data_IF_940053066484
#
_entry.id   IF_940053066484
#
_cell.length_a   1.000
_cell.length_b   1.000
_cell.length_c   1.000
_cell.angle_alpha   90.00
_cell.angle_beta   90.00
_cell.angle_gamma   90.00
#
_symmetry.space_group_name_H-M   'P 1'
#
loop_
_entity.id
_entity.type
_entity.pdbx_description
1 polymer ?
#
# COMPACT_ATOMS: atom_id res chain seq x y z
N UNK A 1 -18.33 2.70 -37.43
CA UNK A 1 -17.02 2.15 -36.58
C UNK A 1 -17.27 2.72 -35.20
N UNK A 2 -17.06 1.19 -34.10
CA UNK A 2 -17.23 1.67 -32.56
C UNK A 2 -16.02 2.32 -32.06
N UNK A 3 -16.19 3.25 -31.69
CA UNK A 3 -14.63 3.29 -30.46
C UNK A 3 -14.07 2.90 -29.95
N UNK A 4 -12.90 2.06 -30.12
CA UNK A 4 -12.10 1.15 -29.62
C UNK A 4 -11.74 1.54 -27.81
N UNK A 5 -11.91 2.45 -27.63
CA UNK A 5 -11.47 3.16 -25.89
C UNK A 5 -12.40 3.66 -25.60
N UNK A 6 -13.03 3.03 -24.51
CA UNK A 6 -13.52 4.25 -23.51
C UNK A 6 -13.97 2.90 -22.47
N UNK A 7 -13.33 2.18 -21.90
CA UNK A 7 -13.34 1.42 -20.35
C UNK A 7 -12.87 2.51 -19.51
N UNK A 8 -14.14 2.25 -18.34
CA UNK A 8 -14.29 3.51 -17.61
C UNK A 8 -12.83 3.57 -16.41
N UNK A 9 -12.03 4.66 -15.74
CA UNK A 9 -11.27 4.66 -15.46
C UNK A 9 -11.48 3.33 -14.19
N UNK A 10 -10.24 2.45 -13.60
CA UNK A 10 -10.43 1.40 -12.41
C UNK A 10 -9.66 2.21 -11.70
N UNK A 11 -10.18 2.74 -10.51
CA UNK A 11 -9.52 3.06 -9.28
C UNK A 11 -8.67 2.19 -8.73
N UNK A 12 -7.75 2.12 -7.93
CA UNK A 12 -6.88 1.28 -7.47
C UNK A 12 -5.86 1.91 -6.31
N UNK A 13 -4.86 1.38 -6.22
CA UNK A 13 -3.94 1.48 -5.47
C UNK A 13 -2.85 1.00 -5.59
N UNK A 14 -1.50 2.02 -5.14
CA UNK A 14 -0.41 1.62 -5.25
C UNK A 14 -0.20 1.61 -3.37
N UNK A 15 0.43 0.49 -3.13
CA UNK A 15 0.36 -0.03 -1.42
C UNK A 15 1.90 -0.69 -1.97
N UNK A 16 2.89 0.44 -0.79
CA UNK A 16 4.35 0.55 -0.62
C UNK A 16 4.59 0.25 0.92
N UNK A 17 5.16 -0.85 1.26
CA UNK A 17 5.49 -1.01 2.38
C UNK A 17 7.16 -0.87 2.41
N UNK A 18 7.83 -0.71 3.38
CA UNK A 18 9.04 -0.48 3.61
C UNK A 18 9.63 -0.63 4.84
N UNK A 19 10.77 -0.94 4.71
CA UNK A 19 12.03 -1.06 6.30
C UNK A 19 13.37 -0.34 6.07
N UNK A 20 14.01 0.22 6.90
CA UNK A 20 15.28 0.56 6.48
C UNK A 20 15.92 -0.64 6.81
N UNK A 21 16.94 -1.23 6.28
CA UNK A 21 17.85 -2.23 6.03
C UNK A 21 19.25 -2.17 6.28
N UNK A 22 19.54 -1.22 6.38
CA UNK A 22 21.12 -0.33 6.69
C UNK A 22 21.06 0.29 8.02
N UNK A 23 21.72 -0.04 8.95
CA UNK A 23 22.22 1.33 10.27
C UNK A 23 22.53 2.28 9.79
N UNK A 24 23.11 2.25 8.29
CA UNK A 24 24.20 3.86 8.01
C UNK A 24 22.58 4.99 7.79
N UNK A 25 21.69 4.73 7.86
CA UNK A 25 20.35 5.56 7.64
C UNK A 25 19.52 5.27 8.79
N UNK A 26 19.14 6.79 9.40
CA UNK A 26 18.34 6.66 10.24
C UNK A 26 17.29 6.97 10.13
N UNK A 27 16.00 6.52 10.97
CA UNK A 27 14.79 7.04 10.91
C UNK A 27 13.97 8.00 10.39
N UNK A 28 15.01 9.52 10.97
CA UNK A 28 14.66 10.96 11.04
C UNK A 28 15.21 10.98 9.58
N UNK A 29 16.45 10.41 8.68
CA UNK A 29 16.91 10.94 7.39
C UNK A 29 16.13 10.34 6.28
N UNK A 30 15.52 9.06 6.56
CA UNK A 30 14.43 8.36 5.89
C UNK A 30 13.37 8.79 5.88
N UNK A 31 12.73 9.34 7.24
CA UNK A 31 11.21 10.26 6.91
C UNK A 31 12.05 11.73 6.01
N UNK A 32 12.42 12.32 6.34
CA UNK A 32 12.75 13.16 5.82
C UNK A 32 12.52 13.45 4.53
N UNK A 33 13.78 12.15 3.43
CA UNK A 33 14.20 11.84 2.10
C UNK A 33 12.36 11.62 1.92
N UNK A 34 12.24 10.82 2.17
CA UNK A 34 10.51 10.46 1.51
C UNK A 34 9.51 11.42 1.61
N UNK A 35 9.46 12.14 2.89
CA UNK A 35 8.21 13.25 2.68
C UNK A 35 8.57 14.68 2.05
N UNK A 36 9.92 14.87 2.15
CA UNK A 36 10.14 16.16 1.25
C UNK A 36 10.95 15.74 0.25
N UNK A 37 11.31 14.92 -0.58
CA UNK A 37 11.70 14.87 -1.78
C UNK A 37 10.81 13.88 -2.69
N UNK A 38 11.09 12.73 -2.02
CA UNK A 38 10.17 11.33 -2.67
C UNK A 38 8.99 11.65 -2.99
N UNK A 39 7.90 11.65 -2.24
CA UNK A 39 7.05 11.82 -2.47
C UNK A 39 5.97 13.30 -2.90
N UNK A 40 6.83 14.26 -2.63
CA UNK A 40 6.86 15.51 -3.95
C UNK A 40 7.18 14.77 -5.59
N UNK A 41 8.29 14.30 -5.46
CA UNK A 41 8.30 14.08 -6.86
C UNK A 41 7.38 12.71 -7.39
N UNK A 42 6.69 11.85 -7.06
CA UNK A 42 6.18 11.14 -7.11
C UNK A 42 4.91 11.80 -7.82
N UNK A 43 3.81 12.67 -6.58
CA UNK A 43 3.15 13.45 -6.97
C UNK A 43 2.97 14.40 -8.16
N UNK A 44 3.95 14.93 -8.18
CA UNK A 44 4.52 15.79 -9.43
C UNK A 44 4.85 15.18 -10.65
N UNK A 45 5.30 13.31 -11.20
CA UNK A 45 5.54 12.88 -12.37
C UNK A 45 4.34 12.63 -12.46
N UNK A 46 3.63 11.61 -11.51
CA UNK A 46 2.29 11.24 -11.41
C UNK A 46 1.08 11.50 -11.38
N UNK A 47 0.87 12.92 -11.79
CA UNK A 47 -0.07 13.40 -12.09
C UNK A 47 -0.64 13.22 -13.46
N UNK A 48 -1.59 13.15 -13.53
CA UNK A 48 -3.19 13.17 -12.95
C UNK A 48 -3.90 12.08 -12.13
N UNK A 49 -2.85 10.60 -12.63
CA UNK A 49 -3.20 9.52 -11.68
C UNK A 49 -2.80 9.36 -10.47
N UNK A 50 -2.06 10.10 -10.01
CA UNK A 50 -1.79 9.86 -8.45
C UNK A 50 -2.21 11.24 -8.32
N UNK A 51 -2.68 11.64 -7.34
CA UNK A 51 -2.62 13.41 -6.78
C UNK A 51 -2.51 13.75 -5.17
N UNK A 52 -2.38 12.20 -4.66
CA UNK A 52 -2.26 12.42 -3.28
C UNK A 52 -1.50 11.52 -2.49
N UNK A 53 -0.78 11.25 -1.44
CA UNK A 53 -0.11 10.09 -0.74
C UNK A 53 -0.52 10.07 0.95
N UNK A 54 -0.55 8.98 1.75
CA UNK A 54 -0.48 8.62 3.10
C UNK A 54 0.35 7.76 3.66
N UNK A 55 1.03 8.58 4.45
CA UNK A 55 2.16 7.85 5.11
C UNK A 55 1.40 7.35 6.27
N UNK A 56 1.98 5.97 6.80
CA UNK A 56 1.58 5.49 7.73
C UNK A 56 3.18 4.81 8.69
N UNK A 57 2.96 4.10 10.20
CA UNK A 57 3.63 3.42 10.67
C UNK A 57 2.91 2.31 11.20
N UNK A 58 3.47 1.51 11.32
CA UNK A 58 2.72 0.00 11.97
C UNK A 58 3.00 0.50 13.24
N UNK A 59 1.54 0.55 14.23
CA UNK A 59 1.26 0.40 15.48
C UNK A 59 1.78 -0.55 16.47
N UNK A 60 2.59 -1.50 15.64
CA UNK A 60 2.87 -3.31 16.44
C UNK A 60 3.78 -3.66 15.46
N UNK A 61 5.15 -3.15 15.65
CA UNK A 61 6.39 -3.81 14.95
C UNK A 61 6.87 -4.93 14.94
N UNK A 62 5.93 -5.40 16.30
CA UNK A 62 6.62 -7.28 16.28
C UNK A 62 5.71 -7.98 15.36
N UNK A 63 4.36 -7.40 14.60
CA UNK A 63 4.01 -8.11 13.77
C UNK A 63 4.39 -7.91 12.85
N UNK A 64 5.35 -6.85 11.74
CA UNK A 64 5.56 -6.22 10.62
C UNK A 64 7.05 -6.33 10.74
N UNK A 65 8.04 -6.83 10.01
CA UNK A 65 9.62 -6.83 9.48
C UNK A 65 8.96 -5.18 8.71
N UNK A 66 8.11 -4.51 8.42
CA UNK A 66 7.69 -3.31 6.98
C UNK A 66 7.10 -2.50 8.14
N UNK A 67 7.51 -1.79 8.63
CA UNK A 67 6.78 -0.81 9.79
C UNK A 67 6.40 0.18 9.32
N UNK A 68 7.03 0.92 8.19
CA UNK A 68 6.29 1.89 7.36
C UNK A 68 5.66 1.82 5.95
N UNK A 69 4.43 1.90 5.87
CA UNK A 69 3.26 1.94 4.71
C UNK A 69 3.52 3.50 3.81
N UNK A 70 3.25 3.44 3.15
CA UNK A 70 2.70 4.25 2.04
C UNK A 70 1.98 3.78 0.86
N UNK A 71 0.37 4.59 1.18
CA UNK A 71 -0.58 4.33 0.21
C UNK A 71 -0.91 5.70 -0.86
N UNK A 72 -0.50 5.14 -1.81
CA UNK A 72 -1.25 6.14 -3.04
C UNK A 72 -2.35 6.18 -3.84
N UNK A 73 -3.47 6.54 -3.83
CA UNK A 73 -4.36 6.31 -4.47
C UNK A 73 -4.17 6.48 -6.29
N UNK A 74 -4.46 5.74 -6.94
CA UNK A 74 -4.32 5.62 -8.54
C UNK A 74 -5.62 5.41 -9.22
N UNK A 75 -5.99 7.04 -9.82
CA UNK A 75 -6.94 6.65 -10.28
C UNK A 75 -7.53 6.17 -11.57
N UNK A 76 -6.83 5.36 -12.14
CA UNK A 76 -6.94 3.95 -12.61
C UNK A 76 -5.69 3.38 -13.39
N UNK A 77 -5.78 2.26 -12.63
CA UNK A 77 -4.63 1.01 -12.54
C UNK A 77 -4.15 0.68 -13.73
N UNK A 78 -5.11 1.18 -15.10
CA UNK A 78 -4.61 0.80 -16.35
C UNK A 78 -3.53 1.28 -16.75
N UNK A 79 -3.13 2.51 -16.56
CA UNK A 79 -2.30 3.59 -16.53
C UNK A 79 -0.73 3.18 -16.27
N UNK A 80 -1.14 2.25 -15.31
CA UNK A 80 0.85 2.09 -14.59
C UNK A 80 1.17 0.83 -15.42
N UNK A 81 0.38 0.50 -16.60
CA UNK A 81 0.97 -0.90 -17.56
C UNK A 81 1.16 -0.02 -18.78
N UNK A 82 1.33 1.69 -18.90
CA UNK A 82 1.81 2.23 -19.91
C UNK A 82 3.17 2.56 -19.72
N UNK A 83 3.41 2.97 -21.06
CA UNK A 83 4.53 3.52 -21.28
C UNK A 83 4.76 4.74 -20.95
N UNK A 84 3.88 5.21 -20.64
CA UNK A 84 3.76 6.70 -19.90
C UNK A 84 3.40 6.70 -18.54
N UNK A 85 3.95 5.58 -17.77
CA UNK A 85 3.85 5.71 -16.14
C UNK A 85 5.16 5.94 -15.94
N UNK A 86 5.06 7.20 -15.35
CA UNK A 86 5.78 7.86 -14.35
C UNK A 86 6.31 7.32 -13.02
N UNK A 87 5.80 6.50 -12.42
CA UNK A 87 5.91 6.29 -11.23
C UNK A 87 6.97 5.14 -11.10
N UNK A 88 7.39 4.44 -11.85
CA UNK A 88 8.74 3.69 -11.97
C UNK A 88 10.25 4.19 -12.01
N UNK A 89 9.71 6.05 -12.47
CA UNK A 89 10.74 6.22 -13.29
C UNK A 89 11.56 7.48 -12.58
N UNK A 90 10.12 7.54 -11.22
CA UNK A 90 11.11 8.69 -9.90
C UNK A 90 12.33 8.26 -9.92
N UNK A 91 13.24 9.70 -9.40
CA UNK A 91 14.59 9.20 -9.28
C UNK A 91 14.70 8.68 -7.59
N UNK A 92 15.47 7.37 -7.32
CA UNK A 92 15.75 7.22 -6.32
C UNK A 92 17.24 7.32 -5.56
N UNK A 93 17.47 8.09 -6.31
CA UNK A 93 19.17 8.96 -5.80
C UNK A 93 18.90 9.71 -5.20
N UNK A 94 19.04 10.62 -4.05
CA UNK A 94 19.05 11.61 -3.38
C UNK A 94 20.53 12.10 -2.56
N UNK A 95 20.65 13.33 -2.31
CA UNK A 95 21.93 13.58 -1.11
C UNK A 95 21.94 13.43 0.33
N UNK A 96 20.41 13.32 0.54
CA UNK A 96 20.14 12.86 1.76
C UNK A 96 20.60 11.85 1.92
N UNK A 97 20.50 10.92 0.71
CA UNK A 97 20.34 9.64 1.56
C UNK A 97 22.44 8.89 1.33
N UNK A 98 22.60 8.05 2.08
CA UNK A 98 24.15 7.64 2.58
C UNK A 98 24.56 6.82 1.32
N UNK A 99 25.54 7.63 0.37
CA UNK A 99 26.22 6.91 -0.60
C UNK A 99 27.63 6.14 0.31
N UNK A 100 28.40 5.71 -0.50
CA UNK A 100 29.87 4.85 -0.75
C UNK A 100 30.55 5.99 -0.19
N UNK A 101 31.16 5.57 0.87
CA UNK A 101 32.40 6.48 1.39
C UNK A 101 33.12 7.65 0.71
N UNK A 102 33.45 6.62 -1.20
CA UNK A 102 34.38 7.23 -1.15
C UNK A 102 34.08 7.97 -2.59
N UNK A 103 32.25 7.96 -2.99
CA UNK A 103 31.55 8.09 -4.21
C UNK A 103 30.84 9.58 -4.33
N UNK A 104 31.21 10.48 -5.36
CA UNK A 104 30.64 11.69 -5.63
C UNK A 104 29.40 11.50 -5.75
N UNK A 105 28.45 10.13 -6.09
CA UNK A 105 27.60 9.91 -6.51
C UNK A 105 26.21 10.03 -5.21
N UNK A 106 24.90 10.41 -5.90
CA UNK A 106 24.38 10.50 -4.82
C UNK A 106 23.65 8.68 -4.21
N UNK A 107 23.31 8.94 -2.48
CA UNK A 107 22.80 7.52 -2.44
C UNK A 107 21.47 6.76 -3.00
N UNK A 108 21.66 6.12 -3.32
CA UNK A 108 20.48 5.15 -3.38
C UNK A 108 19.90 4.24 -2.46
N UNK A 109 18.34 4.55 -2.84
CA UNK A 109 18.09 3.71 -1.86
C UNK A 109 17.49 2.37 -1.25
N UNK A 110 17.62 1.77 -2.24
CA UNK A 110 17.34 0.44 -2.34
C UNK A 110 18.84 -0.14 -1.89
N UNK A 111 19.90 0.67 -1.72
CA UNK A 111 21.08 0.68 -1.06
C UNK A 111 20.96 0.20 0.47
N UNK A 112 19.97 0.55 1.58
CA UNK A 112 19.71 1.20 2.65
C UNK A 112 18.41 0.84 3.45
N UNK A 113 17.37 0.55 2.45
CA UNK A 113 16.01 0.01 2.81
C UNK A 113 15.50 -0.86 1.61
N UNK A 114 14.54 -1.24 2.11
CA UNK A 114 13.56 -2.74 1.57
C UNK A 114 12.31 -2.25 0.99
N UNK A 115 11.96 -2.22 0.15
CA UNK A 115 10.31 -1.84 -0.11
C UNK A 115 9.74 -3.45 -0.56
N UNK A 116 8.21 -3.18 -0.33
CA UNK A 116 7.46 -4.29 -1.33
C UNK A 116 6.10 -3.50 -1.81
N UNK A 117 6.27 -3.47 -2.95
CA UNK A 117 5.21 -2.48 -4.21
C UNK A 117 4.25 -3.57 -4.45
N UNK A 118 3.30 -3.26 -4.49
CA UNK A 118 2.11 -3.97 -4.52
C UNK A 118 1.21 -3.09 -5.28
N UNK A 119 0.41 -3.50 -6.62
CA UNK A 119 -0.61 -2.45 -7.10
C UNK A 119 -2.03 -3.40 -7.20
N UNK A 120 -3.05 -3.15 -6.76
CA UNK A 120 -4.48 -3.38 -6.66
C UNK A 120 -5.48 -2.53 -6.87
N UNK A 121 -6.25 -3.35 -7.71
CA UNK A 121 -7.69 -2.74 -8.36
C UNK A 121 -8.52 -2.75 -7.54
N UNK A 122 -9.49 -1.28 -7.19
CA UNK A 122 -10.57 -1.06 -5.79
C UNK A 122 -11.85 -2.07 -6.69
N UNK A 123 -12.30 -3.02 -5.11
CA UNK A 123 -13.29 -4.19 -5.92
C UNK A 123 -14.63 -3.97 -5.27
N UNK A 124 -14.29 -3.18 -4.18
CA UNK A 124 -15.55 -2.79 -3.22
C UNK A 124 -15.30 -1.92 -2.28
N UNK A 125 -16.54 -1.16 -1.62
CA UNK A 125 -16.47 -0.59 -0.73
C UNK A 125 -17.95 -0.21 0.00
N UNK A 126 -17.39 -0.58 1.17
CA UNK A 126 -18.54 -0.32 2.66
C UNK A 126 -18.57 1.01 3.46
N UNK A 127 -19.29 1.79 3.62
CA UNK A 127 -19.23 3.38 4.15
C UNK A 127 -19.29 4.51 3.23
N UNK A 128 -19.00 5.58 3.86
CA UNK A 128 -19.29 6.89 3.74
C UNK A 128 -18.25 7.52 4.00
N UNK A 129 -17.10 7.62 4.62
CA UNK A 129 -16.52 8.29 5.02
C UNK A 129 -15.42 9.17 3.64
N UNK A 130 -15.36 10.32 4.44
CA UNK A 130 -15.07 11.28 3.05
C UNK A 130 -13.94 12.34 4.37
N UNK A 131 -12.64 12.05 4.66
CA UNK A 131 -10.98 11.97 5.10
C UNK A 131 -10.22 11.56 4.64
N UNK A 132 -9.16 12.17 5.42
CA UNK A 132 -8.25 11.20 6.05
C UNK A 132 -8.18 10.39 7.41
N UNK A 133 -8.10 9.03 7.01
CA UNK A 133 -8.10 7.94 8.11
C UNK A 133 -7.22 8.24 8.70
N UNK A 134 -7.26 8.62 10.69
CA UNK A 134 -5.84 8.43 11.73
C UNK A 134 -5.51 7.12 11.71
N UNK A 135 -5.96 6.15 11.62
CA UNK A 135 -5.49 4.75 11.42
C UNK A 135 -6.50 3.86 10.61
N UNK A 136 -5.12 2.87 10.60
CA UNK A 136 -6.22 1.79 9.56
C UNK A 136 -5.72 0.62 9.62
N UNK A 137 -6.85 -0.32 9.71
CA UNK A 137 -6.42 -1.60 9.75
C UNK A 137 -5.97 -2.85 8.47
N UNK A 138 -5.40 -2.96 7.92
CA UNK A 138 -4.88 -3.89 6.86
C UNK A 138 -4.91 -5.15 6.74
N UNK A 139 -5.83 -5.92 6.62
CA UNK A 139 -5.89 -7.41 6.43
C UNK A 139 -5.45 -8.08 5.50
N UNK A 140 -4.97 -8.74 5.15
CA UNK A 140 -4.15 -9.37 4.13
C UNK A 140 -5.03 -11.01 3.91
N UNK A 141 -5.52 -11.04 2.40
CA UNK A 141 -6.33 -12.00 2.17
C UNK A 141 -5.51 -12.79 1.22
N UNK A 142 -5.68 -14.57 1.68
CA UNK A 142 -4.74 -15.30 0.84
C UNK A 142 -6.26 -16.42 -0.03
N UNK A 143 -6.28 -17.00 -0.90
CA UNK A 143 -6.97 -17.82 -1.93
C UNK A 143 -7.70 -18.51 -0.17
N UNK A 144 -7.54 -19.17 0.45
CA UNK A 144 -8.53 -19.55 1.79
C UNK A 144 -9.41 -18.96 2.58
N UNK A 145 -8.81 -17.48 2.71
CA UNK A 145 -9.81 -16.54 3.20
C UNK A 145 -10.92 -16.46 1.79
N UNK A 146 -10.47 -16.18 0.64
CA UNK A 146 -10.97 -15.81 -0.40
C UNK A 146 -12.63 -17.03 -1.03
N UNK A 147 -12.30 -18.05 -0.95
CA UNK A 147 -12.59 -19.40 -1.51
C UNK A 147 -13.13 -19.88 0.24
N UNK A 148 -14.10 -19.74 0.27
CA UNK A 148 -14.75 -20.57 1.44
C UNK A 148 -15.77 -21.93 0.94
N UNK A 149 -16.03 -22.29 1.59
CA UNK A 149 -17.18 -23.95 1.37
C UNK A 149 -18.37 -23.20 1.90
N UNK A 150 -19.56 -23.38 0.26
CA UNK A 150 -20.94 -22.70 -0.10
C UNK A 150 -20.59 -21.30 -1.03
N UNK A 151 -19.32 -21.36 -1.24
CA UNK A 151 -19.29 -20.17 -2.31
C UNK A 151 -20.01 -20.14 -3.54
N UNK A 152 -20.06 -21.75 -3.53
CA UNK A 152 -20.66 -22.57 -4.78
C UNK A 152 -21.81 -21.65 -5.05
N UNK A 153 -21.97 -20.55 -6.22
CA UNK A 153 -22.95 -19.94 -7.34
C UNK A 153 -23.16 -18.65 -6.87
N UNK A 154 -22.08 -17.86 -6.06
CA UNK A 154 -21.62 -16.48 -6.09
C UNK A 154 -21.39 -16.29 -7.13
N UNK A 155 -21.49 -15.08 -7.63
CA UNK A 155 -21.27 -14.13 -8.72
C UNK A 155 -19.91 -13.26 -8.13
N UNK A 156 -19.00 -12.66 -8.62
CA UNK A 156 -18.21 -11.47 -8.20
C UNK A 156 -18.93 -10.26 -7.36
N UNK A 157 -19.48 -9.95 -7.33
CA UNK A 157 -19.96 -9.29 -6.16
C UNK A 157 -20.35 -9.71 -5.29
N UNK A 158 -21.07 -10.59 -5.11
CA UNK A 158 -21.64 -11.76 -3.94
C UNK A 158 -20.41 -12.16 -3.50
N UNK A 159 -19.34 -12.67 -4.00
CA UNK A 159 -18.18 -12.79 -3.38
C UNK A 159 -17.26 -11.47 -2.66
N UNK A 160 -17.15 -10.14 -3.32
CA UNK A 160 -16.52 -9.47 -2.92
C UNK A 160 -17.51 -8.76 -1.30
N UNK A 161 -19.22 -8.57 -1.32
CA UNK A 161 -20.19 -8.44 -0.43
C UNK A 161 -19.77 -9.47 0.63
N UNK A 162 -19.86 -10.79 0.92
CA UNK A 162 -19.16 -11.71 1.47
C UNK A 162 -18.03 -11.22 2.20
N UNK A 163 -16.91 -10.92 1.80
CA UNK A 163 -15.46 -10.70 1.96
C UNK A 163 -15.87 -9.44 2.74
N UNK A 164 -16.05 -8.18 2.43
CA UNK A 164 -16.20 -7.27 3.20
C UNK A 164 -17.39 -7.23 4.31
N UNK A 165 -18.09 -8.16 4.66
CA UNK A 165 -18.99 -7.92 5.81
C UNK A 165 -18.37 -8.96 6.56
N UNK A 166 -17.72 -10.21 6.23
CA UNK A 166 -17.04 -11.19 7.20
C UNK A 166 -16.03 -10.21 7.74
N UNK A 167 -15.07 -9.88 6.83
CA UNK A 167 -14.02 -8.40 7.81
C UNK A 167 -14.57 -7.62 8.70
N UNK A 168 -15.53 -6.79 8.57
CA UNK A 168 -15.92 -5.97 9.30
C UNK A 168 -16.73 -6.57 10.52
N UNK A 169 -17.48 -7.77 10.13
CA UNK A 169 -17.55 -8.46 11.55
C UNK A 169 -16.19 -8.62 12.45
N UNK A 170 -15.33 -9.62 11.34
CA UNK A 170 -14.75 -9.85 12.81
C UNK A 170 -13.34 -9.01 13.38
N UNK A 171 -13.54 -7.64 13.17
CA UNK A 171 -13.15 -6.50 13.29
C UNK A 171 -13.76 -6.34 14.22
N UNK A 172 -15.49 -6.46 14.13
CA UNK A 172 -16.09 -5.26 14.71
C UNK A 172 -16.39 -6.65 16.08
N UNK A 173 -16.33 -8.04 16.11
CA UNK A 173 -16.01 -8.32 17.40
C UNK A 173 -14.50 -8.40 18.07
N UNK A 174 -13.85 -8.30 17.43
CA UNK A 174 -12.50 -7.89 18.47
C UNK A 174 -12.27 -6.48 18.59
N UNK A 175 -12.60 -5.36 18.03
CA UNK A 175 -13.23 -3.89 18.40
C UNK A 175 -14.12 -3.85 18.95
N UNK A 176 -14.10 -2.57 20.04
CA UNK A 176 -15.13 -1.63 20.58
C UNK A 176 -15.71 -0.56 19.59
N UNK A 177 -14.90 -0.37 18.63
CA UNK A 177 -14.77 0.77 17.58
C UNK A 177 -15.03 0.04 15.97
N UNK A 178 -16.22 0.55 15.29
CA UNK A 178 -16.59 -0.06 13.81
C UNK A 178 -15.64 1.03 12.82
N UNK A 179 -14.98 0.49 12.26
CA UNK A 179 -14.27 1.23 10.83
C UNK A 179 -15.78 2.44 10.03
N UNK A 180 -15.26 3.49 10.03
CA UNK A 180 -15.45 4.27 9.18
C UNK A 180 -16.29 4.24 7.91
N UNK A 181 -14.85 3.39 7.18
CA UNK A 181 -15.25 3.17 5.63
C UNK A 181 -14.16 1.74 5.26
N UNK A 182 -14.82 0.35 4.69
CA UNK A 182 -14.11 -0.68 4.23
C UNK A 182 -13.79 -0.54 2.76
N UNK A 183 -12.58 -0.83 2.38
CA UNK A 183 -12.46 -1.32 1.10
C UNK A 183 -11.84 -2.50 0.83
N UNK A 184 -12.17 -2.88 -0.45
CA UNK A 184 -11.47 -4.13 -0.59
C UNK A 184 -10.83 -3.95 -2.07
N UNK A 185 -9.31 -4.63 -2.34
CA UNK A 185 -8.32 -4.27 -2.89
C UNK A 185 -8.34 -5.73 -3.70
N UNK A 186 -8.06 -5.81 -4.99
CA UNK A 186 -7.61 -7.51 -5.65
C UNK A 186 -6.19 -6.98 -6.47
N UNK A 187 -5.28 -7.59 -6.05
CA UNK A 187 -4.18 -7.91 -6.80
C UNK A 187 -3.99 -7.97 -7.72
N UNK A 188 -3.44 -6.44 -8.67
CA UNK A 188 -3.39 -6.77 -9.96
C UNK A 188 -2.19 -7.17 -10.45
N UNK A 189 -1.34 -6.11 -9.72
CA UNK A 189 0.23 -6.77 -10.41
C UNK A 189 1.17 -6.35 -9.12
N UNK A 190 2.66 -7.19 -9.18
CA UNK A 190 3.84 -6.51 -8.50
C UNK A 190 4.91 -6.59 -9.62
N UNK A 191 5.24 -5.33 -9.46
CA UNK A 191 6.82 -4.94 -10.11
C UNK A 191 7.67 -5.98 -9.92
N UNK A 192 8.64 -6.42 -11.45
CA UNK A 192 10.00 -7.04 -10.90
C UNK A 192 10.59 -6.35 -10.05
N UNK A 193 11.35 -6.64 -9.07
CA UNK A 193 12.49 -5.53 -8.06
C UNK A 193 13.26 -5.04 -9.12
N UNK A 194 13.30 -3.77 -8.91
CA UNK A 194 14.58 -2.85 -9.39
C UNK A 194 16.07 -3.77 -9.36
N UNK A 195 16.33 -4.40 -10.06
CA UNK A 195 17.86 -4.84 -10.50
C UNK A 195 18.77 -3.67 -9.86
N UNK A 196 19.87 -3.89 -9.14
CA UNK A 196 21.42 -3.18 -9.24
C UNK A 196 21.51 -3.41 -10.33
N UNK A 197 22.35 -2.89 -10.97
CA UNK A 197 23.04 -3.32 -12.22
C UNK A 197 24.34 -4.27 -11.83
N UNK A 198 24.74 -5.29 -11.90
CA UNK A 198 25.64 -5.91 -11.34
C UNK A 198 25.66 -6.40 -10.31
N UNK A 199 24.87 -6.90 -9.16
CA UNK A 199 24.56 -7.72 -8.45
C UNK A 199 23.48 -8.77 -8.49
N UNK A 200 24.59 -10.10 -8.59
CA UNK A 200 23.72 -11.40 -8.78
C UNK A 200 22.87 -11.61 -7.14
N UNK A 201 21.39 -12.23 -7.65
CA UNK A 201 20.32 -11.73 -7.31
C UNK A 201 20.25 -13.25 -6.20
N UNK A 202 20.88 -13.67 -5.03
CA UNK A 202 21.30 -15.34 -4.55
C UNK A 202 20.17 -14.85 -3.33
N UNK A 203 19.91 -13.50 -3.21
CA UNK A 203 19.30 -13.54 -1.30
C UNK A 203 17.98 -13.61 -1.98
N UNK A 204 17.08 -14.65 -2.51
CA UNK A 204 15.93 -14.70 -2.78
C UNK A 204 15.35 -15.60 -1.00
N UNK A 205 15.21 -14.50 -0.05
CA UNK A 205 14.70 -15.03 1.32
C UNK A 205 13.11 -15.58 0.76
N UNK A 206 12.49 -17.11 1.14
CA UNK A 206 11.68 -17.38 0.99
C UNK A 206 10.30 -16.62 1.36
N UNK A 207 9.79 -14.75 0.88
CA UNK A 207 9.24 -14.49 1.34
C UNK A 207 7.46 -14.80 0.50
N UNK A 208 6.74 -14.95 2.01
CA UNK A 208 5.87 -15.07 1.18
C UNK A 208 4.60 -14.42 0.11
N UNK A 209 4.38 -15.27 -0.83
CA UNK A 209 3.40 -14.32 -1.73
C UNK A 209 2.59 -13.77 -1.67
N UNK A 210 2.70 -12.61 -2.27
CA UNK A 210 1.77 -11.26 -2.15
C UNK A 210 0.30 -11.98 -1.97
N UNK A 211 -0.30 -11.02 -0.47
CA UNK A 211 -2.10 -10.72 -0.45
C UNK A 211 -2.61 -10.73 -1.71
N UNK A 212 -3.40 -11.76 -2.07
CA UNK A 212 -4.50 -11.72 -3.23
C UNK A 212 -5.49 -10.89 -3.21
N UNK A 213 -5.85 -10.40 -1.52
CA UNK A 213 -7.09 -9.27 -1.82
C UNK A 213 -6.48 -8.69 -0.30
N UNK A 214 -6.27 -7.28 -0.51
CA UNK A 214 -6.30 -6.46 0.68
C UNK A 214 -7.64 -6.13 1.16
N UNK A 215 -8.64 -5.55 2.61
CA UNK A 215 -9.12 -5.31 3.20
C UNK A 215 -8.65 -3.62 4.11
N UNK A 216 -8.70 -2.70 4.12
CA UNK A 216 -8.32 -1.59 4.59
C UNK A 216 -9.65 -1.14 4.69
N UNK A 217 -9.66 -1.28 6.31
CA UNK A 217 -10.31 -0.97 7.24
C UNK A 217 -10.31 0.54 7.98
N UNK A 218 -10.68 1.70 7.59
CA UNK A 218 -10.62 2.82 7.99
C UNK A 218 -10.87 3.69 9.34
N UNK A 219 -10.50 3.91 10.41
CA UNK A 219 -10.69 4.87 11.44
C UNK A 219 -10.40 6.31 11.83
N UNK A 220 -11.81 7.46 12.29
CA UNK A 220 -11.14 8.58 12.78
C UNK A 220 -10.13 8.39 14.21
N UNK A 221 -10.45 7.41 15.16
CA UNK A 221 -9.84 7.06 16.23
C UNK A 221 -9.06 5.93 16.22
N UNK A 222 -8.05 5.79 16.78
CA UNK A 222 -7.75 4.49 17.84
C UNK A 222 -8.69 3.58 17.83
N UNK A 223 -8.16 2.53 17.19
CA UNK A 223 -9.10 1.32 17.51
C UNK A 223 -8.51 0.65 19.14
N UNK A 224 -9.75 0.32 19.40
CA UNK A 224 -9.36 -0.31 20.99
C UNK A 224 -8.60 -1.39 20.65
N UNK A 225 -7.65 -1.51 22.07
CA UNK A 225 -6.95 -2.93 22.22
C UNK A 225 -7.49 -3.96 21.43
N UNK A 226 -7.11 -4.88 20.58
CA UNK A 226 -7.49 -6.08 20.53
C UNK A 226 -7.71 -6.80 19.02
N UNK A 227 -7.84 -5.32 18.41
CA UNK A 227 -8.43 -5.85 16.54
C UNK A 227 -7.37 -6.73 16.05
N UNK A 228 -5.85 -6.25 16.03
CA UNK A 228 -4.94 -6.82 15.46
C UNK A 228 -4.62 -8.70 16.38
N UNK A 229 -4.91 -8.54 17.49
CA UNK A 229 -4.78 -9.26 18.51
C UNK A 229 -4.77 -10.79 17.95
N UNK A 230 -6.24 -11.11 17.70
CA UNK A 230 -6.74 -12.31 17.17
C UNK A 230 -6.56 -12.78 15.76
N UNK A 231 -6.08 -12.08 15.41
CA UNK A 231 -5.91 -11.83 13.76
C UNK A 231 -4.39 -11.82 12.71
N UNK A 232 -3.21 -12.70 12.85
CA UNK A 232 -2.21 -13.13 12.59
C UNK A 232 -1.91 -12.44 11.00
N UNK A 233 -3.53 -11.84 10.19
CA UNK A 233 -3.22 -11.37 8.84
C UNK A 233 -3.68 -10.17 8.58
N UNK A 234 -3.69 -9.69 10.11
CA UNK A 234 -4.42 -8.35 10.09
C UNK A 234 -2.85 -7.12 10.32
N UNK A 235 -2.78 -6.00 9.90
CA UNK A 235 -1.38 -5.23 10.74
C UNK A 235 -2.31 -3.69 10.98
N UNK A 236 -2.21 -3.10 11.80
CA UNK A 236 -2.85 -1.40 12.33
C UNK A 236 -1.46 -0.73 12.05
N UNK A 237 -1.84 0.19 11.51
CA UNK A 237 -1.22 1.60 11.30
C UNK A 237 -1.58 2.84 11.26
N UNK A 238 -1.02 3.73 12.20
CA UNK A 238 -1.62 4.94 12.27
C UNK A 238 -0.78 5.68 11.58
N UNK A 239 -1.49 7.20 11.43
CA UNK A 239 -1.05 7.84 10.37
C UNK A 239 -0.32 8.98 10.51
N UNK A 240 1.05 9.01 9.87
CA UNK A 240 2.01 9.95 9.78
C UNK A 240 1.83 11.40 9.08
N UNK A 241 1.59 10.96 7.99
CA UNK A 241 1.66 12.06 6.96
C UNK A 241 1.04 12.27 5.60
N UNK A 242 0.40 13.49 5.35
CA UNK A 242 -0.66 13.30 4.19
C UNK A 242 -0.38 14.19 3.12
N UNK A 243 -0.22 14.05 1.63
CA UNK A 243 0.52 15.26 0.52
C UNK A 243 -0.15 14.73 -0.30
N UNK A 244 -0.72 16.39 -1.27
CA UNK A 244 -1.16 16.68 -2.30
C UNK A 244 -2.83 16.78 -2.17
N UNK A 245 -3.46 16.30 -2.77
CA UNK A 245 -5.08 17.01 -2.88
C UNK A 245 -5.81 16.07 -1.97
N UNK A 246 -5.88 15.97 -0.94
CA UNK A 246 -6.49 14.93 -0.08
C UNK A 246 -7.95 15.27 0.21
N UNK A 247 -8.37 16.06 -0.68
CA UNK A 247 -10.04 16.22 -0.44
C UNK A 247 -10.78 15.46 -1.43
N UNK A 248 -10.46 14.89 -2.23
CA UNK A 248 -10.43 13.29 -3.57
C UNK A 248 -10.53 12.22 -2.46
N UNK A 249 -11.69 11.41 -3.16
CA UNK A 249 -11.58 9.86 -2.14
C UNK A 249 -10.22 9.26 -2.47
N UNK A 250 -10.31 8.68 -1.48
CA UNK A 250 -9.58 7.30 -0.97
C UNK A 250 -9.79 6.06 -2.08
#
# INVERSE_FOLDING_TARGET
MSSPFSKEPKAGLAYVQSRISSPSLSPETYRKWYEEAHIPDVLRACAPNIVSAHRFHSSDTAKTDYPYLTLYPVRDTAWLRTDDCSFFRVDLHHELLPGPSDSPERGFIFDVARFDFRFYERVGRVGEYVGVPQFIVVKQLDDSDIKQKGDDGLDEHGLQDRILSQSRAAIAEGSKSKPVCSTLYKLDFVPPRPKKEGHNSQDAESVPGPAKCLVIHEYEEAPKEGVVAADDSALEFSLLSTFGDSRGEW
#
